data_IF_526184094631
#
_entry.id   IF_526184094631
#
_cell.length_a   1.000
_cell.length_b   1.000
_cell.length_c   1.000
_cell.angle_alpha   90.00
_cell.angle_beta   90.00
_cell.angle_gamma   90.00
#
_symmetry.space_group_name_H-M   'P 1'
#
loop_
_entity.id
_entity.type
_entity.pdbx_description
1 polymer ?
#
# COMPACT_ATOMS: atom_id res chain seq x y z
N UNK A 1 -8.91 18.86 1.67
CA UNK A 1 -10.23 17.93 0.69
C UNK A 1 -10.94 19.16 0.26
N UNK A 2 -11.49 20.24 0.35
CA UNK A 2 -12.11 21.47 -0.27
C UNK A 2 -11.55 21.65 -1.82
N UNK A 3 -10.18 22.42 -1.52
CA UNK A 3 -9.40 22.51 -3.07
C UNK A 3 -9.60 21.38 -4.05
N UNK A 4 -9.34 20.13 -3.91
CA UNK A 4 -9.58 19.01 -4.35
C UNK A 4 -11.01 18.83 -4.77
N UNK A 5 -12.24 18.46 -4.07
CA UNK A 5 -13.35 18.99 -4.68
C UNK A 5 -13.90 19.73 -5.65
N UNK A 6 -13.25 21.16 -5.62
CA UNK A 6 -13.45 22.06 -6.02
C UNK A 6 -13.08 21.50 -7.95
N UNK A 7 -12.09 21.52 -7.77
CA UNK A 7 -11.49 20.92 -9.12
C UNK A 7 -12.37 19.73 -10.22
N UNK A 8 -13.68 19.45 -10.10
CA UNK A 8 -14.37 18.18 -10.57
C UNK A 8 -15.47 19.45 -11.49
N UNK A 9 -15.57 19.28 -12.83
CA UNK A 9 -16.27 19.82 -13.37
C UNK A 9 -17.91 19.89 -12.90
N UNK A 10 -18.15 18.54 -12.72
CA UNK A 10 -19.27 17.87 -11.82
C UNK A 10 -19.12 17.40 -10.69
N UNK A 11 -19.99 17.92 -9.67
CA UNK A 11 -20.17 17.89 -8.48
C UNK A 11 -21.93 17.23 -7.91
N UNK A 12 -22.11 16.07 -8.87
CA UNK A 12 -23.67 15.31 -8.39
C UNK A 12 -24.29 15.41 -7.03
N UNK A 13 -23.39 15.18 -5.67
CA UNK A 13 -23.70 15.19 -4.87
C UNK A 13 -23.61 16.38 -3.54
N UNK A 14 -22.92 17.61 -4.48
CA UNK A 14 -22.94 18.98 -3.84
C UNK A 14 -21.58 18.47 -2.48
N UNK A 15 -20.36 17.44 -2.88
CA UNK A 15 -19.83 17.61 -1.47
C UNK A 15 -18.72 18.56 -1.72
N UNK A 16 -18.10 19.15 -0.72
CA UNK A 16 -17.17 20.48 -0.82
C UNK A 16 -16.16 20.47 0.54
N UNK A 17 -16.24 19.77 1.23
CA UNK A 17 -15.16 19.09 2.24
C UNK A 17 -15.18 17.68 2.69
N UNK A 18 -14.56 17.22 4.16
CA UNK A 18 -14.11 16.26 4.46
C UNK A 18 -15.78 15.55 5.40
N UNK A 19 -16.50 16.61 5.83
CA UNK A 19 -17.39 16.02 6.70
C UNK A 19 -18.65 15.86 5.76
N UNK A 20 -18.49 16.72 4.59
CA UNK A 20 -19.53 16.09 3.93
C UNK A 20 -19.31 14.07 2.98
N UNK A 21 -18.00 14.04 2.71
CA UNK A 21 -17.69 13.06 2.63
C UNK A 21 -17.98 11.73 3.27
N UNK A 22 -17.16 12.57 4.40
CA UNK A 22 -17.95 11.11 5.75
C UNK A 22 -18.93 11.10 5.74
N UNK A 23 -20.20 12.05 5.83
CA UNK A 23 -21.71 12.22 5.83
C UNK A 23 -22.31 11.15 4.46
N UNK A 24 -21.66 11.62 3.78
CA UNK A 24 -22.17 10.82 2.25
C UNK A 24 -21.77 9.33 2.44
N UNK A 25 -20.63 9.05 2.50
CA UNK A 25 -20.12 8.02 2.73
C UNK A 25 -21.15 6.59 3.87
N UNK A 26 -21.61 7.54 5.00
CA UNK A 26 -22.27 6.86 6.18
C UNK A 26 -23.67 6.63 5.48
N UNK A 27 -24.36 7.39 4.94
CA UNK A 27 -25.78 7.52 4.51
C UNK A 27 -25.79 6.83 2.95
N UNK A 28 -25.11 6.05 2.69
CA UNK A 28 -24.79 5.42 1.03
C UNK A 28 -24.32 3.94 1.58
N UNK A 29 -25.55 3.10 1.76
CA UNK A 29 -25.63 1.94 1.79
C UNK A 29 -24.26 0.83 1.01
N UNK A 30 -24.32 0.97 -0.16
CA UNK A 30 -23.52 0.58 -1.00
C UNK A 30 -21.77 0.86 -0.46
N UNK A 31 -21.28 1.85 -0.19
CA UNK A 31 -20.26 1.82 0.83
C UNK A 31 -20.27 1.49 1.91
N UNK A 32 -20.87 0.59 2.53
CA UNK A 32 -20.33 -0.07 3.73
C UNK A 32 -19.90 0.12 4.75
N UNK A 33 -20.30 1.48 5.28
CA UNK A 33 -20.08 2.29 6.20
C UNK A 33 -19.23 1.12 7.52
N UNK A 34 -20.66 0.79 7.90
CA UNK A 34 -20.44 -0.11 8.79
C UNK A 34 -19.37 -1.25 9.05
N UNK A 35 -19.25 -1.93 7.61
CA UNK A 35 -18.20 -3.09 7.53
C UNK A 35 -16.71 -2.61 7.58
N UNK A 36 -16.31 -1.11 7.02
CA UNK A 36 -15.24 -0.92 6.53
C UNK A 36 -14.83 0.76 7.44
N UNK A 37 -15.88 0.81 8.08
CA UNK A 37 -15.35 2.70 8.77
C UNK A 37 -14.70 3.20 8.04
N UNK A 38 -14.54 4.60 8.88
CA UNK A 38 -13.44 6.08 8.49
C UNK A 38 -12.68 6.29 9.27
N UNK A 39 -11.86 5.55 10.44
CA UNK A 39 -11.93 6.33 11.27
C UNK A 39 -10.26 7.09 10.79
N UNK A 40 -9.71 6.81 10.27
CA UNK A 40 -8.73 7.72 9.85
C UNK A 40 -9.26 9.35 9.28
N UNK A 41 -10.30 9.13 8.61
CA UNK A 41 -10.45 10.31 8.16
C UNK A 41 -11.31 11.23 9.07
N UNK A 42 -11.97 10.49 10.31
CA UNK A 42 -12.75 10.92 11.29
C UNK A 42 -11.76 11.74 12.23
N UNK A 43 -10.48 10.78 12.57
CA UNK A 43 -9.42 10.87 13.29
C UNK A 43 -8.74 12.86 12.40
N UNK A 44 -8.66 12.82 11.20
CA UNK A 44 -8.14 13.87 10.41
C UNK A 44 -8.84 14.69 10.38
N UNK A 45 -10.49 15.14 10.60
CA UNK A 45 -11.88 15.88 10.86
C UNK A 45 -11.26 16.43 11.78
N UNK A 46 -11.29 15.69 13.31
CA UNK A 46 -11.03 16.32 14.45
C UNK A 46 -9.60 16.48 15.00
N UNK A 47 -8.71 16.47 14.35
CA UNK A 47 -7.54 17.09 14.03
C UNK A 47 -7.56 18.39 13.70
N UNK A 48 -8.66 18.54 12.39
CA UNK A 48 -8.59 19.45 11.07
C UNK A 48 -9.26 20.57 11.84
N UNK A 49 -10.21 20.29 13.00
CA UNK A 49 -11.38 21.67 14.12
C UNK A 49 -10.01 21.79 14.98
N UNK A 50 -9.30 21.12 15.87
CA UNK A 50 -8.22 21.18 17.08
C UNK A 50 -7.25 22.80 16.66
N UNK A 51 -6.28 22.28 15.38
CA UNK A 51 -5.22 22.72 15.09
C UNK A 51 -5.33 23.08 13.88
N UNK A 52 -4.87 24.57 13.14
CA UNK A 52 -4.62 24.90 11.76
C UNK A 52 -3.51 24.99 11.51
N UNK A 53 -3.23 25.07 9.98
CA UNK A 53 -1.86 25.38 9.57
C UNK A 53 -1.27 26.42 10.44
N UNK A 54 -1.59 27.22 11.11
CA UNK A 54 -0.75 28.58 12.01
C UNK A 54 -0.26 28.03 13.70
N UNK A 55 -1.01 26.84 13.90
CA UNK A 55 -0.89 26.39 14.80
C UNK A 55 0.35 25.81 14.95
N UNK A 56 0.83 26.03 16.53
CA UNK A 56 2.47 25.86 16.90
C UNK A 56 2.29 23.99 16.63
N UNK A 57 1.19 23.20 16.77
CA UNK A 57 1.41 21.73 16.93
C UNK A 57 1.88 21.17 15.88
N UNK A 58 0.77 22.38 14.62
CA UNK A 58 1.05 21.59 12.96
C UNK A 58 2.76 22.33 12.57
N UNK A 59 3.10 23.24 13.49
CA UNK A 59 4.68 23.61 12.59
C UNK A 59 5.46 23.12 13.16
N UNK A 60 5.48 22.28 14.79
CA UNK A 60 6.42 21.00 15.16
C UNK A 60 6.02 20.16 13.94
N UNK A 61 4.75 19.43 14.54
CA UNK A 61 4.56 18.80 13.31
C UNK A 61 5.34 18.36 12.33
N UNK A 62 5.28 19.49 11.34
CA UNK A 62 6.20 20.06 10.06
C UNK A 62 7.26 19.71 10.14
N UNK A 63 8.25 20.73 11.13
CA UNK A 63 9.33 20.66 11.39
C UNK A 63 10.24 19.43 11.92
N UNK A 64 9.53 18.37 12.32
CA UNK A 64 9.39 16.70 13.30
C UNK A 64 9.32 16.37 11.09
N UNK A 65 8.81 16.48 10.55
CA UNK A 65 8.87 15.44 9.41
C UNK A 65 9.42 15.90 8.47
N UNK A 66 9.88 17.60 8.58
CA UNK A 66 11.36 17.92 7.53
C UNK A 66 12.38 17.27 8.22
N UNK A 67 12.54 16.94 9.04
CA UNK A 67 13.87 16.05 10.17
C UNK A 67 13.88 15.19 10.00
N UNK A 68 12.35 14.26 9.44
CA UNK A 68 13.06 13.17 9.20
C UNK A 68 13.02 12.60 7.62
N UNK A 69 12.53 13.46 6.91
CA UNK A 69 12.74 13.40 5.57
C UNK A 69 14.28 13.69 4.92
N UNK A 70 15.32 14.33 6.01
CA UNK A 70 17.08 14.33 5.85
C UNK A 70 17.78 13.15 6.51
N UNK A 71 16.85 12.26 6.88
CA UNK A 71 17.54 11.04 7.59
C UNK A 71 18.26 9.95 6.40
N UNK A 72 17.24 9.81 5.27
CA UNK A 72 17.55 9.23 4.45
C UNK A 72 19.04 9.92 3.31
N UNK A 73 19.24 10.88 3.41
CA UNK A 73 20.31 11.48 2.53
C UNK A 73 21.51 11.49 3.26
N UNK A 74 20.85 12.35 4.61
CA UNK A 74 22.40 11.99 5.58
C UNK A 74 22.90 10.57 6.00
N UNK A 75 21.93 9.39 5.78
CA UNK A 75 22.75 8.07 6.05
C UNK A 75 23.48 7.66 4.88
N UNK A 76 22.82 7.84 3.44
CA UNK A 76 23.93 7.50 2.43
C UNK A 76 24.98 8.57 2.33
N UNK A 77 25.18 9.48 3.12
CA UNK A 77 26.46 10.56 2.68
C UNK A 77 27.51 9.90 3.76
N UNK A 78 26.65 9.62 4.97
CA UNK A 78 27.57 9.30 5.99
C UNK A 78 27.98 7.63 5.52
N UNK A 79 27.30 6.52 4.89
CA UNK A 79 28.27 5.52 4.24
C UNK A 79 28.81 5.93 3.00
N UNK A 80 28.66 6.53 2.44
CA UNK A 80 29.32 6.88 1.60
C UNK A 80 28.72 6.03 -0.03
N UNK A 81 27.07 5.88 0.46
CA UNK A 81 26.26 4.93 -0.87
C UNK A 81 25.65 5.53 -1.83
N UNK A 82 25.39 5.05 -2.91
CA UNK A 82 24.40 5.52 -4.17
C UNK A 82 22.79 5.53 -3.74
N UNK A 83 22.50 3.84 -3.10
CA UNK A 83 21.24 3.81 -2.37
C UNK A 83 21.20 3.21 -1.26
N UNK A 84 20.04 3.21 -1.46
CA UNK A 84 19.82 1.74 0.16
C UNK A 84 18.90 0.62 -0.68
N UNK A 85 18.98 -0.65 -0.25
CA UNK A 85 18.17 -1.91 -0.35
C UNK A 85 17.65 -2.36 0.57
N UNK A 86 16.58 -2.97 0.68
CA UNK A 86 16.03 -3.18 1.52
C UNK A 86 14.87 -4.26 0.81
N UNK A 87 13.96 -5.18 2.45
CA UNK A 87 12.92 -5.88 1.44
C UNK A 87 11.57 -5.26 1.69
N UNK A 88 10.70 -5.32 1.04
CA UNK A 88 9.63 -4.03 0.39
C UNK A 88 8.73 -3.73 1.74
N UNK A 89 8.64 -4.34 3.15
CA UNK A 89 8.21 -5.10 3.85
C UNK A 89 8.53 -4.05 4.84
N UNK A 90 10.11 -3.22 4.58
CA UNK A 90 10.59 -2.34 5.72
C UNK A 90 10.26 -0.81 5.16
N UNK A 91 9.45 -0.63 6.67
CA UNK A 91 9.04 0.66 6.35
C UNK A 91 9.98 1.92 6.65
N UNK A 92 10.33 2.52 5.35
CA UNK A 92 11.41 3.78 5.24
C UNK A 92 10.60 5.39 5.39
N UNK A 93 11.53 5.93 5.53
CA UNK A 93 11.37 7.54 6.03
C UNK A 93 11.10 8.43 4.33
N UNK A 94 11.85 7.45 2.99
CA UNK A 94 11.73 7.96 1.72
C UNK A 94 10.11 9.19 1.65
N UNK A 95 9.53 8.95 1.63
CA UNK A 95 8.43 9.44 1.54
C UNK A 95 8.25 11.07 2.11
N UNK A 96 9.17 10.83 3.46
CA UNK A 96 9.08 12.43 3.97
C UNK A 96 10.18 13.11 3.58
N UNK A 97 11.26 12.38 2.55
CA UNK A 97 12.04 13.18 2.20
C UNK A 97 12.16 13.48 0.85
N UNK A 98 10.69 13.27 -0.14
CA UNK A 98 10.76 12.79 -1.05
C UNK A 98 11.92 12.26 -1.96
N UNK A 99 12.48 10.86 -1.84
CA UNK A 99 13.12 10.20 -1.99
C UNK A 99 12.24 9.24 -2.79
N UNK A 100 12.75 8.91 -4.39
CA UNK A 100 12.30 8.14 -5.45
C UNK A 100 12.44 6.56 -4.12
N UNK A 101 11.50 5.96 -5.01
CA UNK A 101 11.69 4.37 -4.33
C UNK A 101 11.04 3.62 -5.43
N UNK A 102 11.56 2.59 -5.94
CA UNK A 102 11.84 1.42 -6.62
C UNK A 102 11.91 0.07 -6.46
N UNK A 103 10.44 -0.69 -6.28
CA UNK A 103 10.39 -2.42 -5.46
C UNK A 103 10.15 -3.05 -6.82
N UNK A 104 11.39 -4.34 -6.76
CA UNK A 104 11.67 -4.82 -8.04
C UNK A 104 11.48 -6.94 -6.94
N UNK A 105 10.52 -7.50 -7.38
CA UNK A 105 10.03 -8.84 -7.16
C UNK A 105 11.69 -9.40 -6.75
N UNK A 106 11.82 -10.06 -5.53
CA UNK A 106 13.13 -10.71 -5.02
C UNK A 106 12.65 -12.45 -4.59
N UNK A 107 11.15 -12.92 -5.41
CA UNK A 107 10.56 -13.84 -5.29
C UNK A 107 9.55 -14.45 -4.56
N UNK A 108 9.72 -15.57 -4.21
CA UNK A 108 8.73 -15.71 -3.05
C UNK A 108 8.87 -15.98 -1.56
N UNK A 109 7.72 -16.29 -0.61
CA UNK A 109 8.07 -17.15 0.38
C UNK A 109 8.60 -18.47 -0.06
N UNK A 110 9.22 -19.44 1.11
CA UNK A 110 9.41 -20.67 0.70
C UNK A 110 8.25 -21.47 0.60
N UNK A 111 8.09 -22.66 0.51
CA UNK A 111 6.67 -23.22 0.07
C UNK A 111 6.43 -24.12 1.78
N UNK A 112 7.43 -23.85 2.81
CA UNK A 112 6.83 -24.50 4.23
C UNK A 112 6.84 -22.92 4.81
N UNK A 113 6.95 -21.88 4.49
CA UNK A 113 7.03 -21.03 5.70
C UNK A 113 5.24 -20.88 5.84
N UNK A 114 5.42 -20.76 7.14
CA UNK A 114 3.67 -20.38 7.96
C UNK A 114 2.86 -19.33 6.95
N UNK A 115 1.83 -19.88 6.98
CA UNK A 115 0.36 -19.11 6.52
C UNK A 115 -0.19 -17.97 8.11
N UNK A 116 0.33 -16.83 7.41
CA UNK A 116 -0.84 -15.69 8.39
C UNK A 116 -1.71 -14.79 7.40
N UNK A 117 -3.12 -15.29 8.47
CA UNK A 117 -4.25 -14.37 7.42
C UNK A 117 -4.46 -13.10 8.57
N UNK A 118 -4.81 -12.52 7.42
CA UNK A 118 -4.97 -10.85 8.36
C UNK A 118 -7.00 -11.30 8.60
N UNK A 119 -7.52 -10.43 10.02
CA UNK A 119 -8.40 -10.18 10.06
C UNK A 119 -9.72 -10.92 9.34
N UNK A 120 -9.49 -10.19 8.05
CA UNK A 120 -10.81 -10.51 7.10
C UNK A 120 -10.20 -11.50 6.52
N UNK A 121 -9.78 -12.72 6.74
CA UNK A 121 -9.28 -13.69 6.27
C UNK A 121 -8.24 -14.04 4.63
N UNK A 122 -7.89 -12.61 4.00
CA UNK A 122 -7.13 -12.82 3.16
C UNK A 122 -5.45 -13.21 3.71
N UNK A 123 -4.22 -14.17 3.38
CA UNK A 123 -3.43 -14.60 3.53
C UNK A 123 -2.24 -13.42 3.00
N UNK A 124 -1.54 -13.09 4.43
CA UNK A 124 -0.81 -11.82 4.57
C UNK A 124 0.45 -12.27 3.89
N UNK A 125 1.10 -13.47 4.62
CA UNK A 125 1.92 -13.81 4.48
C UNK A 125 2.13 -15.81 4.72
N UNK A 126 2.72 -16.60 3.45
CA UNK A 126 2.79 -18.05 3.28
C UNK A 126 3.18 -18.32 2.52
N UNK A 127 3.44 -19.70 1.58
CA UNK A 127 3.67 -19.99 0.92
C UNK A 127 3.33 -19.86 -0.44
N UNK A 128 4.63 -19.49 -1.44
CA UNK A 128 4.04 -18.81 -2.60
C UNK A 128 3.38 -17.46 -2.73
N UNK A 129 3.84 -16.55 -1.62
CA UNK A 129 3.41 -15.40 -1.42
C UNK A 129 4.58 -14.34 -2.12
N UNK A 130 4.40 -13.58 -3.38
CA UNK A 130 5.36 -13.02 -3.88
C UNK A 130 5.98 -12.03 -2.75
N UNK A 131 7.28 -11.55 -2.77
CA UNK A 131 8.46 -10.66 -2.11
C UNK A 131 8.94 -9.79 -2.95
N UNK A 132 9.49 -8.49 -2.28
CA UNK A 132 10.06 -7.40 -3.07
C UNK A 132 11.47 -7.29 -2.55
N UNK A 133 12.27 -6.58 -3.22
CA UNK A 133 13.37 -5.86 -2.91
C UNK A 133 13.46 -4.35 -3.26
N UNK A 134 13.62 -3.63 -2.23
CA UNK A 134 13.03 -2.04 -2.42
C UNK A 134 14.06 -1.31 -2.57
N UNK A 135 14.29 -0.47 -3.65
CA UNK A 135 15.74 0.06 -3.65
C UNK A 135 15.08 1.75 -3.49
N UNK A 136 15.88 2.56 -2.62
CA UNK A 136 15.55 4.14 -2.39
C UNK A 136 16.64 5.09 -2.52
N UNK A 137 16.68 5.63 -3.48
CA UNK A 137 17.75 6.59 -4.23
C UNK A 137 17.20 8.25 -3.53
N UNK A 138 18.43 8.89 -3.82
CA UNK A 138 18.47 10.74 -3.28
C UNK A 138 17.12 10.96 -4.15
N UNK A 139 17.17 12.47 -3.40
CA UNK A 139 15.95 13.22 -4.42
C UNK A 139 16.36 13.27 -5.83
N UNK A 140 15.40 13.04 -6.52
CA UNK A 140 16.15 13.29 -8.29
C UNK A 140 16.82 12.22 -8.87
N UNK A 141 17.18 11.47 -7.89
CA UNK A 141 18.77 10.23 -8.59
C UNK A 141 17.73 9.40 -9.55
N UNK A 142 16.50 9.43 -9.83
CA UNK A 142 15.57 8.77 -10.78
C UNK A 142 16.19 7.46 -11.69
N UNK A 143 16.87 8.43 -12.12
CA UNK A 143 17.70 7.67 -13.29
C UNK A 143 18.50 6.86 -13.06
N UNK A 144 19.27 6.48 -12.06
CA UNK A 144 20.70 5.73 -10.94
C UNK A 144 19.53 4.94 -10.05
N UNK A 145 18.71 5.06 -9.99
CA UNK A 145 17.93 4.27 -9.14
C UNK A 145 16.85 3.17 -9.88
N UNK A 146 16.66 3.69 -11.16
CA UNK A 146 16.03 2.72 -12.51
C UNK A 146 16.87 1.50 -13.05
N UNK A 147 17.92 2.55 -12.75
CA UNK A 147 19.02 1.30 -13.68
C UNK A 147 19.39 0.80 -12.98
N UNK A 148 19.53 0.90 -11.60
CA UNK A 148 20.06 -0.08 -10.86
C UNK A 148 18.92 -1.45 -10.45
N UNK A 149 17.47 -0.65 -10.06
CA UNK A 149 16.50 -1.81 -10.16
C UNK A 149 15.97 -2.48 -11.00
N UNK A 150 16.58 -1.74 -12.67
CA UNK A 150 16.58 -2.49 -14.31
C UNK A 150 17.77 -3.82 -14.20
N UNK A 151 18.73 -3.14 -13.69
CA UNK A 151 19.68 -4.63 -13.67
C UNK A 151 19.80 -5.56 -12.67
N UNK A 152 18.95 -5.41 -11.68
CA UNK A 152 18.37 -6.37 -11.09
C UNK A 152 17.76 -7.48 -11.51
N UNK A 153 16.66 -6.30 -11.84
CA UNK A 153 15.50 -7.44 -12.47
C UNK A 153 15.98 -8.32 -13.49
N UNK A 154 17.11 -7.78 -14.38
CA UNK A 154 17.44 -8.51 -15.54
C UNK A 154 18.87 -9.75 -15.18
N UNK A 155 19.02 -9.22 -13.67
CA UNK A 155 19.93 -10.43 -13.19
C UNK A 155 19.25 -11.46 -12.73
N UNK A 156 18.50 -11.32 -12.17
CA UNK A 156 17.20 -12.32 -11.45
C UNK A 156 16.20 -13.51 -12.32
N UNK A 157 15.18 -12.65 -12.86
CA UNK A 157 14.00 -12.80 -13.76
C UNK A 157 13.35 -13.40 -12.26
N UNK A 158 13.11 -12.80 -11.12
CA UNK A 158 12.54 -13.13 -10.42
C UNK A 158 11.04 -13.98 -10.52
N UNK A 159 10.27 -12.56 -11.30
CA UNK A 159 8.91 -12.86 -11.87
C UNK A 159 8.33 -13.97 -12.53
N UNK A 160 9.31 -14.53 -13.74
CA UNK A 160 9.25 -15.68 -14.16
C UNK A 160 9.54 -17.21 -13.49
N UNK A 161 9.70 -16.67 -12.15
CA UNK A 161 10.00 -18.23 -11.34
C UNK A 161 8.74 -18.00 -11.07
N UNK A 162 7.60 -17.23 -10.54
CA UNK A 162 6.59 -17.49 -9.64
C UNK A 162 5.43 -18.10 -10.53
N UNK A 163 5.05 -18.98 -9.93
CA UNK A 163 3.31 -19.50 -10.65
C UNK A 163 2.52 -19.10 -9.36
N UNK A 164 1.39 -18.42 -9.88
CA UNK A 164 0.23 -18.07 -9.31
C UNK A 164 -0.38 -18.84 -8.90
N UNK A 165 -0.89 -19.19 -7.67
CA UNK A 165 -2.11 -20.70 -7.53
C UNK A 165 -3.18 -19.69 -7.13
N UNK A 166 -4.29 -19.98 -8.11
CA UNK A 166 -5.63 -19.71 -8.77
C UNK A 166 -6.75 -20.54 -8.03
N UNK A 167 -6.51 -20.93 -6.80
CA UNK A 167 -7.91 -21.52 -6.58
C UNK A 167 -9.37 -21.07 -6.96
N UNK A 168 -10.29 -21.74 -7.76
CA UNK A 168 -11.25 -21.51 -8.11
C UNK A 168 -12.36 -21.85 -7.14
N UNK A 169 -13.61 -21.10 -6.66
CA UNK A 169 -14.23 -21.92 -6.09
C UNK A 169 -14.80 -22.73 -6.36
N UNK A 170 -15.49 -24.10 -5.50
CA UNK A 170 -16.01 -24.93 -5.72
C UNK A 170 -17.30 -25.07 -6.57
N UNK A 171 -16.70 -25.55 -7.77
CA UNK A 171 -17.84 -25.17 -8.74
C UNK A 171 -17.94 -24.58 -10.04
N UNK A 172 -16.55 -24.08 -10.27
CA UNK A 172 -16.55 -23.19 -11.46
C UNK A 172 -15.36 -23.71 -12.22
N UNK A 173 -16.15 -24.70 -13.42
CA UNK A 173 -15.09 -25.05 -14.15
C UNK A 173 -14.90 -23.67 -15.56
N UNK A 174 -13.78 -23.24 -15.77
CA UNK A 174 -13.48 -22.43 -17.04
C UNK A 174 -12.71 -23.34 -17.94
N UNK A 175 -13.15 -22.69 -19.35
CA UNK A 175 -11.84 -23.27 -20.39
C UNK A 175 -11.49 -22.00 -20.87
N UNK A 176 -10.16 -22.57 -21.22
CA UNK A 176 -8.77 -21.47 -21.69
C UNK A 176 -9.75 -19.76 -22.07
N UNK A 177 -10.49 -19.86 -22.84
CA UNK A 177 -10.88 -18.39 -23.44
C UNK A 177 -11.70 -17.57 -21.94
N UNK A 178 -11.68 -18.09 -20.68
CA UNK A 178 -12.48 -17.25 -19.75
C UNK A 178 -11.52 -16.74 -18.94
N UNK A 179 -10.80 -16.41 -18.88
CA UNK A 179 -9.36 -16.38 -17.82
C UNK A 179 -9.58 -14.41 -17.73
N UNK A 180 -9.81 -13.67 -19.39
CA UNK A 180 -10.57 -12.35 -19.06
C UNK A 180 -11.17 -11.83 -18.19
N UNK A 181 -12.35 -12.73 -18.05
CA UNK A 181 -13.32 -12.56 -17.35
C UNK A 181 -13.22 -12.73 -15.86
N UNK A 182 -12.11 -13.61 -14.98
CA UNK A 182 -11.44 -13.57 -13.86
C UNK A 182 -12.18 -12.34 -13.20
N UNK A 183 -11.41 -11.53 -13.17
CA UNK A 183 -11.05 -10.07 -12.25
C UNK A 183 -12.41 -9.39 -12.10
N UNK A 184 -13.38 -9.40 -13.13
CA UNK A 184 -14.68 -9.02 -12.41
C UNK A 184 -15.74 -9.59 -12.06
N UNK A 185 -15.55 -10.97 -11.66
CA UNK A 185 -16.35 -12.26 -10.51
C UNK A 185 -15.59 -12.91 -9.23
N UNK A 186 -14.51 -12.55 -9.13
CA UNK A 186 -13.92 -13.28 -7.85
C UNK A 186 -14.47 -12.61 -6.55
N UNK A 187 -15.84 -13.43 -6.27
CA UNK A 187 -16.19 -13.29 -4.99
C UNK A 187 -15.33 -14.08 -3.66
N UNK A 188 -14.73 -13.10 -2.66
CA UNK A 188 -14.07 -13.92 -1.92
C UNK A 188 -14.58 -15.44 -1.68
N UNK A 189 -13.50 -16.33 -1.58
CA UNK A 189 -14.39 -17.84 -1.19
C UNK A 189 -14.58 -17.52 0.55
N UNK A 190 -15.39 -17.57 1.21
CA UNK A 190 -15.71 -17.87 2.63
C UNK A 190 -15.07 -19.70 2.64
N UNK A 191 -14.03 -19.91 3.74
CA UNK A 191 -13.98 -20.43 3.89
C UNK A 191 -14.15 -20.98 5.60
N UNK A 192 -14.28 -21.99 5.96
CA UNK A 192 -15.59 -22.38 6.74
C UNK A 192 -14.14 -22.56 8.18
N UNK A 193 -14.85 -21.91 9.59
CA UNK A 193 -14.22 -21.74 10.13
C UNK A 193 -13.91 -22.75 11.07
N UNK A 194 -13.35 -24.03 10.81
CA UNK A 194 -13.84 -25.52 11.28
C UNK A 194 -12.26 -26.22 11.46
N UNK A 195 -10.88 -25.13 12.32
CA UNK A 195 -10.08 -25.63 12.43
C UNK A 195 -9.01 -24.89 13.36
N UNK A 196 -9.78 -23.88 14.27
CA UNK A 196 -8.88 -23.52 15.36
C UNK A 196 -8.07 -24.39 15.99
N UNK A 197 -6.60 -24.71 15.98
CA UNK A 197 -6.13 -25.24 16.88
C UNK A 197 -4.93 -24.06 17.88
N UNK A 198 -4.91 -23.84 18.86
CA UNK A 198 -4.25 -23.20 19.79
C UNK A 198 -2.89 -23.62 19.40
N UNK A 199 -2.00 -22.07 19.18
CA UNK A 199 -0.88 -21.86 19.62
C UNK A 199 -0.17 -20.34 19.45
#
# INVERSE_FOLDING_TARGET
MSKFLESFSVNPFALHNLTDVIEYTRKTPEEKFEEYGMNQWLQAEDVGKRFSIESEEYKRSRERRLTIGRQIPELMTTYNCDMLVAPSFTDTTANYGGCPTVSVPMGRYPDEYPSKYTPDNPLEIGPNVPTSILFVGRRWDDERLIAAAYAYEQGTHHRETLKPVIELPDGLEIGASDVSNLFSKTKYAEHNSSQFVEA
#
